data_IF_564013191123
#
_entry.id   IF_564013191123
#
_cell.length_a   1.000
_cell.length_b   1.000
_cell.length_c   1.000
_cell.angle_alpha   90.00
_cell.angle_beta   90.00
_cell.angle_gamma   90.00
#
_symmetry.space_group_name_H-M   'P 1'
#
loop_
_entity.id
_entity.type
_entity.pdbx_description
1 polymer ?
#
# COMPACT_ATOMS: atom_id res chain seq x y z
N UNK A 1 6.91 -0.92 7.63
CA UNK A 1 8.06 0.30 7.04
C UNK A 1 7.66 0.75 4.95
N UNK A 2 7.64 -0.02 4.87
CA UNK A 2 7.20 0.45 3.12
C UNK A 2 6.50 1.68 3.09
N UNK A 3 5.31 2.14 3.78
CA UNK A 3 5.11 3.31 3.77
C UNK A 3 5.66 4.50 4.67
N UNK A 4 6.47 4.19 5.27
CA UNK A 4 7.26 5.37 5.91
C UNK A 4 8.26 6.54 5.13
N UNK A 5 8.03 7.26 5.21
CA UNK A 5 8.91 8.53 4.48
C UNK A 5 10.25 8.13 4.82
N UNK A 6 10.83 8.51 3.33
CA UNK A 6 12.51 8.71 3.03
C UNK A 6 13.14 9.11 4.06
N UNK A 7 12.79 10.70 4.41
CA UNK A 7 13.48 10.73 5.52
C UNK A 7 13.80 10.34 6.96
N UNK A 8 12.39 9.66 6.98
CA UNK A 8 12.14 9.28 8.14
C UNK A 8 12.48 7.80 8.44
N UNK A 9 13.12 7.02 7.22
CA UNK A 9 14.08 5.92 6.99
C UNK A 9 15.62 6.07 7.46
N UNK A 10 15.75 7.49 6.86
CA UNK A 10 17.00 7.83 6.81
C UNK A 10 17.55 7.80 8.26
N UNK A 11 17.09 8.39 8.84
CA UNK A 11 17.09 8.94 10.59
C UNK A 11 17.52 8.01 11.34
N UNK A 12 16.24 6.98 11.01
CA UNK A 12 16.54 5.70 11.86
C UNK A 12 14.88 5.06 11.87
N UNK A 13 15.15 3.89 12.64
CA UNK A 13 14.02 3.29 13.03
C UNK A 13 12.94 3.70 14.54
N UNK A 14 13.83 4.70 15.60
CA UNK A 14 13.31 5.13 16.49
C UNK A 14 13.00 6.18 16.18
N UNK A 15 13.21 7.24 14.60
CA UNK A 15 12.84 8.60 14.67
C UNK A 15 11.04 8.76 15.06
N UNK A 16 10.79 9.65 15.75
CA UNK A 16 9.30 9.86 15.98
C UNK A 16 8.82 10.35 14.82
N UNK A 17 7.22 9.44 14.51
CA UNK A 17 6.73 10.31 12.84
C UNK A 17 6.05 11.84 13.31
N UNK A 18 6.31 12.20 11.82
CA UNK A 18 5.75 13.66 11.73
C UNK A 18 4.37 13.81 10.67
N UNK A 19 4.09 14.59 10.65
CA UNK A 19 2.55 15.18 9.71
C UNK A 19 2.66 15.09 8.66
N UNK A 20 3.93 15.36 7.69
CA UNK A 20 4.36 15.17 7.18
C UNK A 20 4.66 13.63 6.13
N UNK A 21 5.68 12.98 7.47
CA UNK A 21 5.49 11.73 6.87
C UNK A 21 4.11 10.59 6.86
N UNK A 22 3.07 11.24 7.95
CA UNK A 22 1.61 10.88 7.11
C UNK A 22 1.06 11.03 6.13
N UNK A 23 1.50 12.48 5.68
CA UNK A 23 1.15 12.69 4.61
C UNK A 23 1.57 11.29 3.20
N UNK A 24 2.99 11.13 3.13
CA UNK A 24 3.81 10.85 2.55
C UNK A 24 3.09 9.31 3.10
N UNK A 25 2.95 8.79 3.99
CA UNK A 25 1.97 7.49 4.42
C UNK A 25 0.99 7.31 3.70
N UNK A 26 0.04 8.42 3.46
CA UNK A 26 -1.22 8.46 2.74
C UNK A 26 -1.06 8.40 1.33
N UNK A 27 -0.25 9.24 1.20
CA UNK A 27 0.20 8.50 -0.93
C UNK A 27 -0.05 7.27 -1.28
N UNK A 28 1.01 6.54 -0.30
CA UNK A 28 1.85 5.44 -0.81
C UNK A 28 -0.17 4.24 -0.41
N UNK A 29 -0.53 4.43 0.50
CA UNK A 29 -1.57 3.81 1.10
C UNK A 29 -2.74 4.24 -0.06
N UNK A 30 -2.92 5.10 -0.45
CA UNK A 30 -4.01 5.40 -1.39
C UNK A 30 -3.70 4.79 -2.82
N UNK A 31 -2.09 4.87 -3.08
CA UNK A 31 -1.94 4.03 -4.78
C UNK A 31 -2.69 2.57 -4.36
N UNK A 32 -2.07 1.73 -3.14
CA UNK A 32 -2.54 0.55 -2.97
C UNK A 32 -3.85 0.44 -2.76
N UNK A 33 -4.54 1.19 -2.34
CA UNK A 33 -6.25 1.26 -1.89
C UNK A 33 -6.83 1.27 -3.62
N UNK A 34 -6.29 2.03 -4.30
CA UNK A 34 -7.07 2.02 -6.08
C UNK A 34 -6.50 0.74 -6.61
N UNK A 35 -4.98 0.64 -6.63
CA UNK A 35 -4.76 -0.69 -7.06
C UNK A 35 -5.22 -1.93 -7.26
N UNK A 36 -5.58 -2.03 -5.67
CA UNK A 36 -5.82 -3.51 -4.90
C UNK A 36 -4.31 -4.17 -5.09
N UNK A 37 -3.42 -3.60 -4.67
CA UNK A 37 -1.75 -4.37 -4.47
C UNK A 37 -1.56 -4.00 -3.16
N UNK A 38 -0.51 -4.92 -2.56
CA UNK A 38 -0.24 -4.16 -1.50
C UNK A 38 1.37 -3.03 -1.93
N UNK A 39 2.39 -2.38 -1.11
CA UNK A 39 2.69 -1.48 -1.41
C UNK A 39 4.02 -1.70 -2.47
N UNK A 40 4.23 -0.95 -3.06
CA UNK A 40 5.06 -0.76 -4.49
C UNK A 40 4.59 -2.33 -5.45
N UNK A 41 3.29 -2.56 -5.47
CA UNK A 41 2.82 -4.09 -5.46
C UNK A 41 3.99 -5.54 -5.23
N UNK A 42 4.07 -5.06 -4.06
CA UNK A 42 4.19 -6.28 -2.90
C UNK A 42 3.04 -7.03 -3.15
N UNK A 43 2.98 -8.21 -3.93
CA UNK A 43 2.17 -9.74 -3.67
C UNK A 43 2.58 -10.59 -2.73
N UNK A 44 2.31 -11.69 -2.58
CA UNK A 44 2.56 -12.70 -1.96
C UNK A 44 3.49 -13.79 -3.07
N UNK A 45 4.65 -13.22 -2.75
CA UNK A 45 6.13 -14.19 -3.28
C UNK A 45 6.20 -13.80 -4.94
N UNK A 46 5.43 -12.77 -5.72
CA UNK A 46 5.51 -12.31 -6.93
C UNK A 46 5.88 -11.21 -7.57
N UNK A 47 6.71 -10.67 -6.32
CA UNK A 47 7.33 -9.21 -6.52
C UNK A 47 9.42 -9.80 -6.88
N UNK A 48 9.37 -8.56 -7.83
CA UNK A 48 10.92 -8.90 -8.43
C UNK A 48 11.98 -8.10 -7.30
N UNK A 49 10.99 -7.66 -6.48
CA UNK A 49 12.15 -7.14 -4.85
C UNK A 49 11.20 -7.19 -3.51
N UNK A 50 12.38 -7.51 -3.16
CA UNK A 50 11.81 -7.83 -1.44
C UNK A 50 11.70 -6.75 -0.47
N UNK A 51 11.10 -6.76 0.32
CA UNK A 51 10.86 -5.30 1.14
C UNK A 51 12.31 -4.33 1.50
N UNK A 52 13.30 -5.21 1.97
CA UNK A 52 14.59 -4.73 2.31
C UNK A 52 14.81 -4.12 0.90
N UNK A 53 15.00 -4.53 0.03
CA UNK A 53 15.52 -3.69 -1.43
C UNK A 53 14.59 -2.64 -1.75
N UNK A 54 13.48 -2.82 -1.26
CA UNK A 54 13.14 -1.35 -1.45
C UNK A 54 13.40 -0.59 -0.89
N UNK A 55 13.30 -0.56 0.37
CA UNK A 55 13.44 0.40 2.11
C UNK A 55 15.46 0.89 1.55
N UNK A 56 15.59 0.16 0.82
CA UNK A 56 17.17 0.61 0.40
C UNK A 56 17.28 2.18 -1.14
N UNK A 57 16.30 1.53 -1.48
CA UNK A 57 16.11 2.00 -3.13
C UNK A 57 15.15 3.40 -2.72
N UNK A 58 14.26 3.68 -1.27
CA UNK A 58 13.75 4.28 -0.53
C UNK A 58 14.75 5.27 -0.21
N UNK A 59 15.65 4.98 0.74
CA UNK A 59 17.08 5.68 1.49
C UNK A 59 17.30 6.53 0.85
N UNK A 60 18.00 5.76 -0.86
CA UNK A 60 18.83 6.18 -1.18
C UNK A 60 18.38 7.37 -2.31
N UNK A 61 17.32 7.94 -2.20
CA UNK A 61 16.43 8.74 -2.59
C UNK A 61 16.06 9.14 -4.25
N UNK A 62 17.06 9.72 -5.00
CA UNK A 62 17.39 9.80 -6.22
C UNK A 62 17.72 8.39 -6.99
N UNK A 63 16.91 7.61 -7.99
CA UNK A 63 17.56 6.86 -8.69
C UNK A 63 18.67 6.80 -9.93
N UNK A 64 19.40 6.18 -10.77
CA UNK A 64 19.94 6.41 -11.89
C UNK A 64 19.02 7.48 -12.94
N UNK A 65 18.02 7.42 -13.28
CA UNK A 65 17.47 8.04 -13.80
C UNK A 65 17.09 9.51 -13.48
N UNK A 66 17.75 9.97 -11.88
CA UNK A 66 17.03 11.05 -11.89
C UNK A 66 15.99 11.47 -10.84
N UNK A 67 15.09 10.60 -10.52
CA UNK A 67 13.73 10.81 -10.06
C UNK A 67 13.59 9.67 -8.67
N UNK A 68 12.81 9.97 -7.97
CA UNK A 68 12.73 8.69 -6.57
C UNK A 68 12.06 7.69 -6.97
N UNK A 69 12.43 6.47 -6.34
CA UNK A 69 11.56 5.38 -6.40
C UNK A 69 10.25 5.19 -5.56
N UNK A 70 9.11 5.15 -6.54
CA UNK A 70 8.13 5.48 -6.42
C UNK A 70 7.20 4.42 -6.99
N UNK A 71 5.59 4.33 -6.37
CA UNK A 71 5.00 3.48 -6.76
C UNK A 71 4.54 3.58 -8.44
N UNK A 72 4.41 3.08 -8.92
CA UNK A 72 3.86 2.83 -10.25
C UNK A 72 2.65 3.52 -10.74
N UNK A 73 2.08 4.78 -11.19
CA UNK A 73 1.21 5.20 -11.34
C UNK A 73 0.28 4.34 -12.61
N UNK A 74 1.25 3.82 -13.78
CA UNK A 74 0.18 3.49 -14.99
C UNK A 74 -0.40 2.20 -14.66
N UNK A 75 -0.23 1.40 -13.33
CA UNK A 75 -0.68 0.30 -13.05
C UNK A 75 -2.63 0.59 -12.26
N UNK A 76 -2.57 1.83 -12.26
CA UNK A 76 -3.95 2.13 -11.55
C UNK A 76 -4.49 3.71 -12.84
N UNK A 77 -4.41 3.07 -13.65
CA UNK A 77 -4.57 4.13 -14.39
C UNK A 77 -6.36 3.71 -15.04
N UNK A 78 -6.29 2.68 -15.59
CA UNK A 78 -7.58 1.72 -15.81
C UNK A 78 -8.66 1.30 -14.45
N UNK A 79 -7.97 1.79 -13.02
CA UNK A 79 -8.79 1.59 -11.93
C UNK A 79 -10.08 2.46 -11.94
N UNK A 80 -11.07 2.68 -11.37
CA UNK A 80 -11.81 3.63 -10.78
C UNK A 80 -10.79 5.06 -10.07
N UNK A 81 -11.16 5.77 -10.30
CA UNK A 81 -10.40 7.19 -9.30
C UNK A 81 -9.04 6.80 -9.84
N UNK A 82 -8.60 6.18 -9.98
CA UNK A 82 -6.98 6.12 -10.79
C UNK A 82 -6.89 6.73 -12.53
N UNK A 83 -8.23 6.87 -13.14
CA UNK A 83 -7.88 7.12 -14.52
C UNK A 83 -8.13 8.88 -14.40
N UNK A 84 -8.44 9.09 -13.43
CA UNK A 84 -8.44 10.79 -13.06
C UNK A 84 -7.06 11.34 -12.80
N UNK A 85 -6.24 12.40 -13.64
CA UNK A 85 -5.20 12.51 -13.80
C UNK A 85 -4.92 13.67 -12.44
N UNK A 86 -6.05 14.44 -12.01
CA UNK A 86 -5.68 14.81 -11.16
C UNK A 86 -5.50 14.12 -9.55
N UNK A 87 -6.24 13.01 -9.26
CA UNK A 87 -5.95 12.27 -8.18
C UNK A 87 -4.56 11.19 -8.18
N UNK A 88 -3.99 11.01 -9.48
CA UNK A 88 -2.81 10.84 -9.69
C UNK A 88 -1.49 11.79 -9.04
N UNK A 89 -1.70 12.99 -9.87
CA UNK A 89 -1.03 14.41 -9.49
C UNK A 89 -1.49 14.65 -7.96
N UNK A 90 -2.43 14.50 -6.78
CA UNK A 90 -2.74 14.18 -6.06
C UNK A 90 -1.30 13.40 -5.16
N UNK A 91 -1.25 12.16 -5.44
CA UNK A 91 -0.65 11.28 -4.85
C UNK A 91 1.25 11.69 -5.07
N UNK A 92 0.81 12.28 -5.81
CA UNK A 92 2.62 12.26 -6.50
C UNK A 92 3.03 13.37 -5.12
N UNK A 93 2.31 14.28 -5.04
CA UNK A 93 2.38 15.54 -4.25
C UNK A 93 2.57 14.91 -2.91
N UNK A 94 1.57 14.11 -2.42
CA UNK A 94 1.62 13.62 -1.25
C UNK A 94 3.41 12.64 -1.11
N UNK A 95 3.57 11.94 -1.71
CA UNK A 95 5.09 11.24 -1.56
C UNK A 95 6.07 12.13 -1.90
N UNK A 96 6.41 13.46 -2.38
CA UNK A 96 7.04 14.27 -2.80
C UNK A 96 8.51 13.55 -1.88
N UNK A 97 9.67 13.73 -2.42
CA UNK A 97 11.35 13.65 -2.10
C UNK A 97 11.35 14.67 -0.80
N UNK A 98 10.75 16.00 -1.37
CA UNK A 98 11.34 17.20 -0.59
C UNK A 98 9.71 17.43 0.17
N UNK A 99 10.23 17.45 2.02
CA UNK A 99 9.53 17.30 2.77
C UNK A 99 8.13 18.70 2.28
N UNK A 100 8.83 19.95 2.06
CA UNK A 100 8.00 21.16 1.78
C UNK A 100 7.04 21.04 0.34
N UNK A 101 7.60 20.40 -0.05
CA UNK A 101 6.19 20.19 -1.51
C UNK A 101 5.24 19.24 -1.10
N UNK A 102 5.01 18.54 -0.20
CA UNK A 102 4.01 17.56 0.06
C UNK A 102 2.96 18.59 0.63
N UNK A 103 2.01 18.04 -0.12
CA UNK A 103 0.81 19.07 0.56
C UNK A 103 0.24 18.59 1.79
N UNK A 104 -0.32 19.49 2.66
CA UNK A 104 -0.66 19.54 3.99
C UNK A 104 -1.92 18.75 3.86
N UNK A 105 -2.93 17.67 5.03
CA UNK A 105 -4.06 17.51 4.60
C UNK A 105 -5.10 17.87 4.21
N UNK A 106 -4.94 19.36 4.68
CA UNK A 106 -6.11 20.77 4.32
C UNK A 106 -6.34 20.64 3.07
N UNK A 107 -5.15 20.83 2.90
CA UNK A 107 -5.19 21.03 0.70
C UNK A 107 -5.70 19.91 0.21
N UNK A 108 -4.86 18.83 0.90
CA UNK A 108 -5.77 17.52 0.20
C UNK A 108 -6.77 17.15 0.04
N UNK A 109 -7.61 17.32 1.35
CA UNK A 109 -8.89 17.07 1.31
C UNK A 109 -9.93 18.38 0.47
N UNK A 110 -8.72 19.19 0.22
CA UNK A 110 -9.86 20.56 -0.20
C UNK A 110 -9.81 19.51 -2.30
N UNK A 111 -8.51 19.11 -2.11
CA UNK A 111 -8.58 19.28 -3.72
C UNK A 111 -9.25 17.48 -3.88
N UNK A 112 -9.27 16.65 -3.42
CA UNK A 112 -9.89 15.37 -3.41
C UNK A 112 -11.57 15.91 -3.20
N UNK A 113 -12.02 16.43 -2.22
CA UNK A 113 -13.33 16.70 -2.46
C UNK A 113 -14.02 17.36 -3.42
N UNK A 114 -13.38 17.97 -4.46
CA UNK A 114 -13.64 18.02 -6.28
C UNK A 114 -14.11 17.31 -7.14
N UNK A 115 -13.08 15.96 -6.84
CA UNK A 115 -12.77 14.75 -7.48
C UNK A 115 -14.48 13.81 -7.66
N UNK A 116 -14.80 13.85 -8.47
CA UNK A 116 -15.97 12.97 -8.82
C UNK A 116 -15.91 11.82 -9.43
N UNK A 117 -16.19 10.59 -9.32
CA UNK A 117 -16.10 9.55 -10.66
C UNK A 117 -17.41 10.28 -11.43
N UNK A 118 -16.92 10.08 -12.57
CA UNK A 118 -18.56 10.29 -13.46
C UNK A 118 -19.62 9.25 -13.23
N UNK A 119 -18.74 8.17 -13.54
CA UNK A 119 -19.72 6.80 -13.17
C UNK A 119 -19.98 6.54 -11.85
N UNK A 120 -19.96 6.99 -10.53
CA UNK A 120 -20.19 6.72 -9.39
C UNK A 120 -21.06 7.92 -8.34
N UNK A 121 -22.11 8.37 -8.18
CA UNK A 121 -22.22 8.64 -7.17
C UNK A 121 -21.88 9.28 -5.37
N UNK A 122 -21.02 9.89 -5.68
CA UNK A 122 -20.28 10.07 -4.34
C UNK A 122 -19.46 10.64 -4.58
N UNK A 123 -18.42 11.18 -3.47
CA UNK A 123 -17.18 11.73 -3.04
C UNK A 123 -16.19 10.74 -3.19
N UNK A 124 -15.21 10.95 -3.28
CA UNK A 124 -14.46 9.76 -3.71
C UNK A 124 -13.79 9.22 -2.10
N UNK A 125 -13.30 10.38 -1.10
CA UNK A 125 -13.16 9.78 0.30
C UNK A 125 -14.04 8.66 0.83
N UNK A 126 -15.30 8.73 1.12
CA UNK A 126 -16.39 8.27 1.29
C UNK A 126 -16.08 6.80 0.37
N UNK A 127 -15.68 6.99 -0.86
CA UNK A 127 -15.98 5.62 -1.81
C UNK A 127 -14.31 4.62 -1.09
N UNK A 128 -13.41 5.91 -1.08
CA UNK A 128 -11.98 4.69 -0.59
C UNK A 128 -12.07 3.91 0.61
N UNK A 129 -13.07 4.65 1.51
CA UNK A 129 -13.21 4.19 3.03
C UNK A 129 -14.46 2.82 2.93
N UNK A 130 -15.26 2.66 1.71
CA UNK A 130 -15.73 1.60 1.56
C UNK A 130 -14.92 0.62 0.51
N UNK A 131 -14.26 1.04 -0.30
CA UNK A 131 -12.85 -0.22 -0.96
C UNK A 131 -11.82 -0.55 0.65
N UNK A 132 -11.89 0.34 1.49
CA UNK A 132 -10.83 -0.03 2.10
C UNK A 132 -11.45 -1.58 3.49
N UNK A 133 -12.56 -0.99 3.89
CA UNK A 133 -13.43 -2.03 4.07
C UNK A 133 -14.10 -3.42 3.89
N UNK A 134 -14.09 -3.16 2.65
CA UNK A 134 -14.14 -4.33 2.01
C UNK A 134 -12.73 -5.15 1.76
N UNK A 135 -11.89 -4.45 1.53
CA UNK A 135 -9.93 -4.85 1.46
C UNK A 135 -10.28 -5.82 2.95
N UNK A 136 -10.07 -5.18 3.95
CA UNK A 136 -10.27 -5.86 4.85
C UNK A 136 -10.71 -7.15 5.08
N UNK A 137 -12.20 -6.99 4.94
CA UNK A 137 -13.36 -8.60 4.67
C UNK A 137 -12.59 -9.46 4.17
N UNK A 138 -12.39 -9.18 2.99
CA UNK A 138 -11.69 -10.00 2.06
C UNK A 138 -10.67 -10.41 2.17
N UNK A 139 -9.57 -10.00 3.04
CA UNK A 139 -8.50 -10.33 3.62
C UNK A 139 -8.68 -11.41 4.93
N UNK A 140 -9.43 -10.76 5.87
CA UNK A 140 -9.96 -11.84 7.29
C UNK A 140 -10.56 -12.97 6.17
N UNK A 141 -11.09 -13.11 5.53
CA UNK A 141 -11.63 -14.51 4.63
C UNK A 141 -10.77 -15.52 4.18
N UNK A 142 -9.75 -14.55 3.68
CA UNK A 142 -8.53 -15.31 2.68
C UNK A 142 -7.68 -15.54 4.21
N UNK A 143 -7.48 -14.74 4.81
CA UNK A 143 -6.48 -15.76 6.15
C UNK A 143 -7.20 -16.79 6.96
N UNK A 144 -8.18 -16.68 7.68
CA UNK A 144 -9.54 -17.35 7.63
C UNK A 144 -9.13 -18.90 6.83
N UNK A 145 -9.49 -18.95 5.53
CA UNK A 145 -9.05 -19.95 4.58
C UNK A 145 -8.05 -20.27 4.70
N UNK A 146 -6.76 -20.27 4.58
CA UNK A 146 -5.27 -20.44 4.90
C UNK A 146 -5.39 -21.25 6.09
N UNK A 147 -5.81 -20.38 7.02
CA UNK A 147 -5.56 -20.77 8.47
C UNK A 147 -6.22 -22.40 8.79
N UNK A 148 -7.43 -22.27 8.20
CA UNK A 148 -8.38 -24.05 8.02
C UNK A 148 -7.73 -24.76 7.18
N UNK A 149 -6.79 -24.81 6.20
CA UNK A 149 -6.38 -25.43 5.50
C UNK A 149 -5.28 -25.90 5.60
N UNK A 150 -4.64 -25.15 6.53
CA UNK A 150 -3.09 -25.94 7.55
C UNK A 150 -3.84 -26.73 8.50
N UNK A 151 -4.97 -25.98 9.38
CA UNK A 151 -5.17 -26.88 10.50
C UNK A 151 -5.53 -28.83 9.75
N UNK A 152 -6.18 -28.44 8.75
CA UNK A 152 -6.22 -29.96 8.16
C UNK A 152 -5.38 -30.46 7.77
N UNK A 153 -4.53 -29.76 7.10
CA UNK A 153 -3.39 -30.52 6.68
C UNK A 153 -2.10 -31.38 8.05
N UNK A 154 -2.13 -30.04 8.94
CA UNK A 154 -1.17 -30.80 10.30
C UNK A 154 -2.22 -31.87 11.28
N UNK A 155 -3.86 -31.80 11.05
CA UNK A 155 -4.31 -33.17 11.52
C UNK A 155 -3.85 -34.67 10.56
N UNK A 156 -4.08 -34.33 9.41
CA UNK A 156 -3.31 -35.46 8.35
C UNK A 156 -1.56 -35.67 8.15
N UNK A 157 -0.69 -34.60 8.59
CA UNK A 157 0.17 -35.25 8.95
C UNK A 157 0.46 -35.85 10.66
N UNK A 158 -0.50 -35.64 11.50
CA UNK A 158 -0.38 -36.14 12.74
C UNK A 158 -1.25 -37.63 13.08
N UNK A 159 -1.86 -37.50 12.50
CA UNK A 159 -2.47 -38.82 11.64
C UNK A 159 -1.88 -39.84 11.18
N UNK A 160 -1.22 -39.48 9.62
CA UNK A 160 -0.16 -40.43 9.35
C UNK A 160 0.28 -40.92 10.18
N UNK A 161 1.73 -40.00 11.19
CA UNK A 161 2.65 -40.26 12.41
C UNK A 161 2.00 -41.14 13.03
N UNK A 162 1.08 -41.14 13.60
CA UNK A 162 0.74 -42.14 14.66
C UNK A 162 0.29 -43.18 13.92
N UNK A 163 0.14 -43.53 12.32
CA UNK A 163 0.00 -44.79 11.81
C UNK A 163 1.60 -45.66 11.58
N UNK A 164 2.70 -44.52 11.41
CA UNK A 164 3.78 -44.80 11.16
C UNK A 164 5.11 -45.07 12.37
N UNK A 165 4.29 -44.59 13.61
CA UNK A 165 4.78 -45.18 14.92
C UNK A 165 4.55 -46.86 15.32
N UNK A 166 5.90 -47.34 15.49
CA UNK A 166 5.36 -48.94 16.14
C UNK A 166 4.93 -48.75 17.78
N UNK A 167 3.85 -49.85 18.17
CA UNK A 167 3.94 -50.16 18.98
C UNK A 167 5.07 -50.35 20.28
#
# INVERSE_FOLDING_TARGET
MLWRAPELLREGIDTPGTKEGDVYSFGIIFHEVIGRQGPYGIYDGMANDNAADIIRKLQAGKTQAGSPFRPDLNKIVDMPYGSDPSVRAAMQECWSESITDRLSFRSLKLKLKGMKDKSKRGNLMDHMMQMMEQYSKNLEELVANRTQALRDEERKTKNLLHRMLPS
#
